data_IF_205558977697
#
_entry.id   IF_205558977697
#
_cell.length_a   1.000
_cell.length_b   1.000
_cell.length_c   1.000
_cell.angle_alpha   90.00
_cell.angle_beta   90.00
_cell.angle_gamma   90.00
#
_symmetry.space_group_name_H-M   'P 1'
#
loop_
_entity.id
_entity.type
_entity.pdbx_description
1 polymer ?
#
# COMPACT_ATOMS: atom_id res chain seq x y z
N UNK A 1 -0.60 -12.13 15.19
CA UNK A 1 -0.72 -10.74 15.84
C UNK A 1 -0.95 -9.32 14.84
N UNK A 2 -1.73 -8.42 15.57
CA UNK A 2 -1.79 -7.20 14.80
C UNK A 2 -0.66 -6.47 14.32
N UNK A 3 -1.10 -6.14 13.13
CA UNK A 3 -0.10 -4.67 12.50
C UNK A 3 -0.08 -3.31 13.98
N UNK A 4 0.74 -2.84 14.39
CA UNK A 4 0.15 -1.95 15.22
C UNK A 4 0.63 -0.39 13.70
N UNK A 5 -0.70 -0.28 13.91
CA UNK A 5 -0.39 1.24 12.87
C UNK A 5 -0.67 2.32 13.62
N UNK A 6 -0.28 2.44 15.09
CA UNK A 6 0.51 3.40 15.95
C UNK A 6 1.50 3.72 16.82
N UNK A 7 2.34 3.02 16.16
CA UNK A 7 3.61 3.17 16.68
C UNK A 7 4.32 4.18 15.41
N UNK A 8 5.68 4.37 16.21
CA UNK A 8 6.28 5.28 15.69
C UNK A 8 6.75 5.31 14.03
N UNK A 9 7.69 3.91 13.86
CA UNK A 9 7.73 3.34 13.06
C UNK A 9 6.65 3.78 11.73
N UNK A 10 5.36 2.73 12.20
CA UNK A 10 4.88 3.07 11.36
C UNK A 10 4.31 4.00 10.55
N UNK A 11 4.34 5.29 11.47
CA UNK A 11 3.84 6.70 11.69
C UNK A 11 5.17 7.13 10.40
N UNK A 12 6.03 7.33 10.63
CA UNK A 12 6.93 7.54 9.82
C UNK A 12 7.19 6.89 8.86
N UNK A 13 6.76 5.65 8.09
CA UNK A 13 6.91 5.57 6.90
C UNK A 13 5.59 5.67 6.37
N UNK A 14 4.75 5.86 6.86
CA UNK A 14 3.15 6.27 6.18
C UNK A 14 3.30 7.65 6.11
N UNK A 15 3.71 8.07 6.80
CA UNK A 15 4.16 10.39 6.35
C UNK A 15 5.25 10.02 4.91
N UNK A 16 6.19 9.35 4.95
CA UNK A 16 6.84 9.41 3.85
C UNK A 16 6.58 9.06 2.14
N UNK A 17 5.26 7.71 2.49
CA UNK A 17 5.20 7.57 1.05
C UNK A 17 3.80 8.69 0.95
N UNK A 18 3.04 9.34 1.96
CA UNK A 18 2.41 9.92 1.31
C UNK A 18 3.19 11.78 1.25
N UNK A 19 4.07 11.74 1.74
CA UNK A 19 4.97 12.90 1.01
C UNK A 19 5.82 12.42 -0.37
N UNK A 20 6.06 11.50 -0.49
CA UNK A 20 6.43 10.93 -1.55
C UNK A 20 5.51 10.68 -3.25
N UNK A 21 4.37 10.97 -2.55
CA UNK A 21 3.27 10.75 -3.84
C UNK A 21 2.54 12.03 -3.85
N UNK A 22 2.98 13.10 -2.89
CA UNK A 22 2.69 14.65 -2.82
C UNK A 22 1.13 14.95 -2.78
N UNK A 23 0.76 13.69 -1.35
CA UNK A 23 -0.54 13.60 -1.11
C UNK A 23 -1.64 13.34 -2.04
N UNK A 24 -1.23 12.56 -3.00
CA UNK A 24 -1.96 12.46 -4.12
C UNK A 24 -2.40 10.77 -3.84
N UNK A 25 -3.66 10.84 -4.26
CA UNK A 25 -4.50 9.33 -4.87
C UNK A 25 -3.60 9.03 -5.57
N UNK A 26 -2.49 7.53 -6.13
CA UNK A 26 -2.42 7.49 -7.06
C UNK A 26 -3.01 6.44 -7.43
N UNK A 27 -4.30 5.70 -7.15
CA UNK A 27 -5.30 5.24 -7.92
C UNK A 27 -6.11 5.54 -8.70
N UNK A 28 -6.73 7.15 -8.19
CA UNK A 28 -7.75 8.34 -8.28
C UNK A 28 -6.73 8.52 -10.03
N UNK A 29 -5.63 8.60 -9.61
CA UNK A 29 -4.50 9.42 -10.50
C UNK A 29 -4.56 8.56 -11.65
N UNK A 30 -4.35 7.01 -11.58
CA UNK A 30 -4.57 6.27 -12.68
C UNK A 30 -5.51 6.59 -13.57
N UNK A 31 -6.85 6.80 -13.15
CA UNK A 31 -8.02 7.00 -14.28
C UNK A 31 -8.27 8.67 -14.13
N UNK A 32 -7.45 9.48 -14.27
CA UNK A 32 -7.53 10.49 -14.37
C UNK A 32 -8.40 11.24 -13.50
N UNK A 33 -8.67 11.58 -12.00
CA UNK A 33 -8.99 11.49 -11.23
C UNK A 33 -8.12 12.52 -9.87
N UNK A 34 -8.63 13.48 -9.28
CA UNK A 34 -7.49 13.94 -8.44
C UNK A 34 -7.79 14.23 -6.82
N UNK A 35 -7.81 13.04 -6.61
CA UNK A 35 -8.02 13.04 -4.76
C UNK A 35 -6.65 13.29 -3.77
N UNK A 36 -7.06 13.75 -2.89
CA UNK A 36 -6.02 13.82 -1.93
C UNK A 36 -6.05 12.35 -1.13
N UNK A 37 -4.71 11.99 -1.56
CA UNK A 37 -4.04 10.77 -0.60
C UNK A 37 -3.93 11.14 1.05
N UNK A 38 -4.69 10.37 1.66
CA UNK A 38 -4.70 10.19 3.26
C UNK A 38 -4.36 9.24 4.63
N UNK A 39 -4.21 8.19 3.62
CA UNK A 39 -3.40 6.57 3.86
C UNK A 39 -2.24 6.01 2.97
N UNK A 40 -1.83 5.31 3.64
CA UNK A 40 -0.89 4.34 3.03
C UNK A 40 -1.28 3.31 3.54
N UNK A 41 -1.65 2.25 1.94
CA UNK A 41 -2.42 0.89 1.92
C UNK A 41 -1.42 0.00 1.55
N UNK A 42 -1.32 -1.25 2.62
CA UNK A 42 -1.02 -2.31 2.31
C UNK A 42 -1.31 -2.96 1.41
N UNK A 43 -0.77 -3.01 -0.30
CA UNK A 43 -1.17 -3.91 -1.45
C UNK A 43 -1.26 -5.00 -1.18
N UNK A 44 -0.08 -5.71 -0.66
CA UNK A 44 -0.27 -7.42 0.22
C UNK A 44 -0.24 -7.23 1.05
N UNK A 45 -1.97 -8.05 1.72
CA UNK A 45 -2.22 -7.45 3.32
C UNK A 45 -1.34 -7.83 3.91
N UNK A 46 -0.56 -7.74 4.90
CA UNK A 46 -0.09 -7.62 6.19
C UNK A 46 -0.37 -9.21 6.77
N UNK A 47 -2.01 -8.83 7.04
CA UNK A 47 -2.21 -10.57 7.79
C UNK A 47 -1.60 -11.79 6.88
N UNK A 48 -1.63 -11.79 5.79
CA UNK A 48 -1.15 -13.25 4.66
C UNK A 48 0.10 -12.60 4.28
N UNK A 49 1.34 -11.55 4.24
CA UNK A 49 2.37 -11.55 4.41
C UNK A 49 3.25 -10.62 4.63
N UNK A 50 3.21 -10.88 6.48
CA UNK A 50 4.31 -9.76 7.17
C UNK A 50 5.24 -9.71 6.96
N UNK A 51 5.96 -10.65 5.89
CA UNK A 51 7.15 -10.23 5.58
C UNK A 51 7.34 -9.06 4.70
N UNK A 52 5.95 -8.14 4.28
CA UNK A 52 6.48 -7.20 3.44
C UNK A 52 5.89 -6.15 4.19
N UNK A 53 5.48 -6.05 5.27
CA UNK A 53 4.89 -4.76 6.18
C UNK A 53 5.55 -3.86 6.07
N UNK A 54 7.02 -4.27 6.24
CA UNK A 54 7.64 -2.21 6.16
C UNK A 54 8.37 -1.95 5.04
N UNK A 55 7.89 -2.63 3.73
CA UNK A 55 8.72 -2.48 2.45
C UNK A 55 7.58 -1.44 2.18
N UNK A 56 8.40 -0.52 1.36
CA UNK A 56 8.25 0.70 0.74
C UNK A 56 7.42 0.40 -1.09
N UNK A 57 7.78 -0.41 -1.11
CA UNK A 57 6.75 -0.62 -2.56
C UNK A 57 5.46 -1.38 -2.05
N UNK A 58 5.19 -1.71 -1.60
CA UNK A 58 4.24 -2.81 -0.50
C UNK A 58 3.00 -1.58 -0.25
N UNK A 59 3.71 -0.29 -0.35
CA UNK A 59 2.90 0.79 -0.07
C UNK A 59 2.38 2.14 -1.41
N UNK A 60 1.21 2.44 -0.85
CA UNK A 60 0.37 2.88 -1.67
C UNK A 60 -0.33 4.20 -1.15
N UNK A 61 -0.06 5.30 -1.58
CA UNK A 61 -1.09 6.54 -1.06
C UNK A 61 -2.31 6.29 -1.62
N UNK A 62 -3.27 6.32 -0.81
CA UNK A 62 -4.78 6.47 -1.17
C UNK A 62 -5.28 7.40 -0.49
N UNK A 63 -6.89 7.98 -1.40
CA UNK A 63 -7.87 8.54 -0.73
C UNK A 63 -8.39 7.44 0.27
N UNK A 64 -9.32 8.19 1.23
CA UNK A 64 -9.84 7.36 2.06
C UNK A 64 -11.09 6.39 1.22
N UNK A 65 -11.65 7.06 0.19
CA UNK A 65 -12.17 6.27 0.05
C UNK A 65 -11.88 5.25 -1.40
N UNK A 66 -10.59 5.25 -1.87
CA UNK A 66 -9.85 4.59 -2.91
C UNK A 66 -9.55 3.47 -1.74
N UNK A 67 -9.11 3.63 -0.29
CA UNK A 67 -9.23 2.85 0.47
C UNK A 67 -10.20 1.94 0.72
N UNK A 68 -11.00 2.15 0.87
CA UNK A 68 -12.50 1.77 1.64
C UNK A 68 -12.90 0.91 0.22
N UNK A 69 -12.33 1.48 -0.96
CA UNK A 69 -12.69 0.70 -2.55
C UNK A 69 -12.02 -0.80 -1.98
N UNK A 70 -10.79 -1.14 -1.23
CA UNK A 70 -9.79 -2.04 -1.37
C UNK A 70 -10.32 -3.11 -0.99
N UNK A 71 -11.05 -3.30 0.36
CA UNK A 71 -11.35 -3.87 1.33
C UNK A 71 -12.78 -3.95 1.41
N UNK A 72 -13.37 -5.65 1.71
CA UNK A 72 -14.58 -5.27 2.11
C UNK A 72 -15.18 -5.21 3.34
N UNK A 73 -15.88 -4.83 3.36
CA UNK A 73 -16.05 -4.14 5.27
C UNK A 73 -16.46 -5.29 5.90
N UNK A 74 -17.24 -5.93 5.51
CA UNK A 74 -17.81 -7.50 6.47
C UNK A 74 -16.73 -8.56 6.33
N UNK A 75 -15.80 -8.61 6.10
CA UNK A 75 -14.71 -9.45 5.60
C UNK A 75 -13.16 -9.14 6.24
N UNK A 76 -13.12 -8.44 5.77
CA UNK A 76 -11.82 -7.38 5.80
C UNK A 76 -10.86 -7.66 4.25
N UNK A 77 -11.51 -8.72 4.03
CA UNK A 77 -10.59 -9.26 2.58
C UNK A 77 -10.44 -8.09 1.48
N UNK A 78 -9.14 -8.44 0.57
CA UNK A 78 -9.39 -7.92 -0.67
C UNK A 78 -10.86 -7.72 -1.47
N UNK A 79 -11.04 -6.53 -1.81
CA UNK A 79 -12.40 -6.46 -2.96
C UNK A 79 -11.49 -7.24 -4.43
N UNK A 80 -12.60 -6.76 -5.64
CA UNK A 80 -12.24 -7.27 -6.69
C UNK A 80 -11.09 -6.11 -7.25
N UNK A 81 -10.74 -4.78 -6.58
CA UNK A 81 -10.28 -3.82 -7.44
C UNK A 81 -8.29 -3.98 -6.18
N UNK A 82 -8.78 -4.51 -5.11
CA UNK A 82 -7.66 -4.94 -4.08
C UNK A 82 -7.19 -5.85 -4.67
N UNK A 83 -7.71 -6.58 -5.00
CA UNK A 83 -6.87 -7.83 -5.72
C UNK A 83 -6.46 -7.70 -7.04
N UNK A 84 -7.15 -7.01 -7.96
CA UNK A 84 -6.24 -6.03 -9.21
C UNK A 84 -5.15 -5.64 -9.07
N UNK A 85 -5.10 -4.67 -7.93
CA UNK A 85 -3.76 -4.18 -7.61
C UNK A 85 -2.24 -4.41 -7.10
N UNK A 86 -2.97 -5.49 -6.12
CA UNK A 86 -2.23 -6.99 -4.97
C UNK A 86 -1.42 -7.85 -6.81
N UNK A 87 -2.53 -7.77 -7.93
CA UNK A 87 -1.40 -9.10 -9.08
C UNK A 87 -1.12 -8.10 -9.98
N UNK A 88 -0.87 -6.94 -10.35
CA UNK A 88 -0.23 -5.68 -10.57
C UNK A 88 1.15 -5.40 -9.91
N UNK A 89 1.04 -5.50 -8.85
CA UNK A 89 2.69 -5.29 -7.96
C UNK A 89 3.18 -6.90 -7.73
N UNK A 90 4.19 -6.22 -8.04
CA UNK A 90 4.82 -8.03 -8.36
C UNK A 90 6.31 -7.53 -7.32
N UNK A 91 6.04 -8.31 -6.21
CA UNK A 91 7.36 -8.11 -4.93
C UNK A 91 8.55 -8.12 -5.78
N UNK A 92 9.70 -7.29 -4.93
CA UNK A 92 11.10 -7.90 -5.97
C UNK A 92 11.70 -8.81 -5.45
N UNK A 93 12.29 -9.36 -6.76
CA UNK A 93 12.46 -10.68 -6.63
C UNK A 93 14.40 -10.78 -5.46
N UNK A 94 14.16 -11.43 -4.95
CA UNK A 94 15.38 -11.35 -3.66
C UNK A 94 16.65 -11.47 -4.80
N UNK A 95 16.69 -12.55 -5.38
CA UNK A 95 17.99 -12.69 -6.33
C UNK A 95 18.36 -11.20 -7.01
N UNK A 96 17.21 -10.56 -7.69
CA UNK A 96 16.73 -9.24 -8.73
C UNK A 96 17.49 -7.97 -7.46
N UNK A 97 17.31 -8.01 -6.44
CA UNK A 97 16.95 -7.32 -5.02
C UNK A 97 18.94 -7.24 -4.78
N UNK A 98 19.20 -8.37 -5.00
CA UNK A 98 20.54 -8.51 -4.45
C UNK A 98 21.72 -7.98 -6.02
N UNK A 99 21.03 -8.65 -6.69
CA UNK A 99 21.87 -7.85 -7.61
C UNK A 99 22.02 -6.49 -8.23
N UNK A 100 21.04 -6.16 -8.03
CA UNK A 100 21.21 -4.84 -8.04
C UNK A 100 21.97 -3.61 -7.41
N UNK A 101 22.54 -4.30 -6.27
CA UNK A 101 23.20 -3.66 -5.42
C UNK A 101 24.83 -3.62 -6.31
N UNK A 102 24.76 -4.45 -6.89
CA UNK A 102 26.43 -4.74 -7.21
C UNK A 102 26.52 -3.83 -8.19
#
# INVERSE_FOLDING_TARGET
MAFDYTSPRWRRLRARVLRQAQYRCQYAKRYGRREEATTAHHIWPVEDYPEFAWCEWNLIALSQASHNAMHDRATGKLTAAGEDLRRKTIPPSPSASGLGRK
#
